data_IF_200361841987
#
_entry.id   IF_200361841987
#
_cell.length_a   1.000
_cell.length_b   1.000
_cell.length_c   1.000
_cell.angle_alpha   90.00
_cell.angle_beta   90.00
_cell.angle_gamma   90.00
#
_symmetry.space_group_name_H-M   'P 1'
#
loop_
_entity.id
_entity.type
_entity.pdbx_description
1 polymer ?
#
# COMPACT_ATOMS: atom_id res chain seq x y z
N UNK A 1 63.59 -30.83 45.11
CA UNK A 1 62.95 -29.41 44.92
C UNK A 1 62.74 -29.37 43.01
N UNK A 2 61.13 -29.52 43.24
CA UNK A 2 61.35 -29.35 41.89
C UNK A 2 59.59 -28.17 41.33
N UNK A 3 60.28 -27.09 40.89
CA UNK A 3 59.43 -25.81 40.50
C UNK A 3 58.39 -26.06 39.49
N UNK A 4 57.51 -26.21 39.57
CA UNK A 4 56.63 -26.06 38.49
C UNK A 4 56.17 -25.02 38.36
N UNK A 5 56.76 -24.84 36.25
CA UNK A 5 56.12 -23.56 35.74
C UNK A 5 54.66 -23.50 35.37
N UNK A 6 53.78 -22.71 35.65
CA UNK A 6 52.47 -22.33 35.81
C UNK A 6 52.76 -21.84 34.06
N UNK A 7 52.04 -22.33 33.04
CA UNK A 7 51.82 -21.56 31.89
C UNK A 7 50.57 -21.28 31.64
N UNK A 8 50.32 -19.67 31.53
CA UNK A 8 49.26 -18.79 31.45
C UNK A 8 48.80 -18.86 30.17
N UNK A 9 48.07 -19.93 29.33
CA UNK A 9 47.49 -19.62 27.85
C UNK A 9 46.80 -18.29 27.97
N UNK A 10 46.83 -17.41 27.23
CA UNK A 10 46.09 -16.27 27.40
C UNK A 10 45.08 -16.36 25.78
N UNK A 11 43.82 -16.73 26.05
CA UNK A 11 42.98 -16.52 25.13
C UNK A 11 42.96 -15.39 24.35
N UNK A 12 42.71 -14.88 23.02
CA UNK A 12 42.97 -14.43 22.35
C UNK A 12 41.39 -13.88 21.80
N UNK A 13 40.13 -13.23 22.52
CA UNK A 13 39.17 -12.86 21.93
C UNK A 13 39.29 -11.98 20.61
N UNK A 14 39.37 -12.78 19.41
CA UNK A 14 39.16 -12.41 18.34
C UNK A 14 37.42 -11.88 17.79
N UNK A 15 37.58 -10.07 18.43
CA UNK A 15 36.17 -9.26 17.86
C UNK A 15 36.28 -9.45 16.42
N UNK A 16 34.87 -10.35 16.06
CA UNK A 16 34.99 -10.63 14.70
C UNK A 16 34.21 -8.97 14.21
N UNK A 17 35.21 -7.97 13.91
CA UNK A 17 34.11 -6.95 13.68
C UNK A 17 33.19 -7.23 12.64
N UNK A 18 32.13 -7.11 12.57
CA UNK A 18 30.69 -7.13 11.31
C UNK A 18 31.41 -6.26 10.37
N UNK A 19 31.24 -7.32 8.81
CA UNK A 19 31.99 -6.45 7.76
C UNK A 19 30.72 -5.19 7.67
N UNK A 20 31.12 -4.14 7.33
CA UNK A 20 30.25 -3.35 6.51
C UNK A 20 29.23 -4.55 5.35
N UNK A 21 27.85 -4.38 5.66
CA UNK A 21 27.08 -4.62 5.02
C UNK A 21 27.04 -3.71 3.84
N UNK A 22 27.73 -4.21 1.82
CA UNK A 22 27.71 -3.42 1.09
C UNK A 22 26.44 -3.40 0.75
N UNK A 23 25.83 -1.71 0.59
CA UNK A 23 25.29 -1.35 0.22
C UNK A 23 24.87 -1.89 -1.12
N UNK A 24 23.67 -3.16 -1.22
CA UNK A 24 23.02 -3.70 -2.74
C UNK A 24 22.24 -2.47 -2.98
N UNK A 25 22.70 -1.83 -4.25
CA UNK A 25 21.67 -1.23 -5.20
C UNK A 25 20.37 -2.19 -5.31
N UNK A 26 19.34 -1.50 -5.19
CA UNK A 26 18.24 -2.29 -5.54
C UNK A 26 17.80 -2.15 -6.91
N UNK A 27 17.55 -3.49 -7.92
CA UNK A 27 17.97 -3.34 -9.22
C UNK A 27 16.71 -4.72 -9.29
N UNK A 28 15.61 -4.02 -10.31
CA UNK A 28 14.24 -4.27 -10.57
C UNK A 28 14.92 -5.37 -11.57
N UNK A 29 14.09 -6.68 -11.15
CA UNK A 29 14.51 -7.57 -12.31
C UNK A 29 16.28 -8.66 -11.99
N UNK A 30 16.54 -8.02 -10.62
CA UNK A 30 17.86 -8.87 -10.62
C UNK A 30 17.33 -9.62 -9.25
N UNK A 31 16.14 -9.03 -8.60
CA UNK A 31 15.79 -9.33 -7.23
C UNK A 31 14.76 -9.17 -7.38
N UNK A 32 13.12 -10.03 -6.44
CA UNK A 32 11.83 -10.15 -6.59
C UNK A 32 11.65 -8.83 -5.26
N UNK A 33 11.09 -8.00 -5.70
CA UNK A 33 10.13 -6.68 -4.88
C UNK A 33 9.27 -8.00 -3.58
N UNK A 34 9.34 -8.19 -2.67
CA UNK A 34 8.72 -8.45 -1.71
C UNK A 34 8.30 -7.33 -0.36
N UNK A 35 7.39 -6.59 -0.99
CA UNK A 35 7.36 -5.78 0.05
C UNK A 35 5.85 -5.55 0.84
N UNK A 36 5.44 -4.49 2.06
CA UNK A 36 4.18 -4.13 2.47
C UNK A 36 3.98 -2.26 2.40
N UNK A 37 2.86 -2.33 1.96
CA UNK A 37 2.22 -1.26 2.46
C UNK A 37 2.33 -0.43 3.86
N UNK A 38 2.55 0.86 4.03
CA UNK A 38 2.46 1.03 5.81
C UNK A 38 0.98 2.25 5.81
N UNK A 39 -0.05 1.52 5.12
CA UNK A 39 -1.21 2.44 5.24
C UNK A 39 -2.02 2.49 6.16
N UNK A 40 -2.83 3.50 6.32
CA UNK A 40 -3.93 4.04 7.23
C UNK A 40 -2.81 4.50 8.24
N UNK A 41 -1.54 5.66 7.73
CA UNK A 41 -0.99 6.40 8.18
C UNK A 41 -0.98 7.67 8.24
N UNK A 42 -0.36 7.84 6.92
CA UNK A 42 -0.39 9.06 6.77
C UNK A 42 -1.05 9.93 5.54
N UNK A 43 -1.95 8.73 5.47
CA UNK A 43 -3.59 9.14 5.02
C UNK A 43 -4.54 7.81 5.78
N UNK A 44 -5.59 8.40 6.21
CA UNK A 44 -6.27 7.93 6.67
C UNK A 44 -7.37 7.03 6.45
N UNK A 45 -7.91 5.95 7.04
CA UNK A 45 -8.60 4.90 6.27
C UNK A 45 -9.48 4.47 7.32
N UNK A 46 -10.66 4.94 7.69
CA UNK A 46 -11.40 4.18 8.34
C UNK A 46 -11.90 3.05 8.97
N UNK A 47 -11.57 1.72 7.61
CA UNK A 47 -11.53 0.59 8.37
C UNK A 47 -10.02 -0.08 8.64
N UNK A 48 -9.09 0.50 7.83
CA UNK A 48 -7.27 0.14 9.01
C UNK A 48 -7.98 1.27 10.59
N UNK A 49 -8.35 1.91 10.96
CA UNK A 49 -7.83 2.74 12.01
C UNK A 49 -9.30 3.42 12.24
N UNK A 50 -10.59 2.48 12.70
CA UNK A 50 -11.98 2.96 13.18
C UNK A 50 -12.19 3.48 13.99
N UNK A 51 -11.14 3.56 15.48
CA UNK A 51 -11.72 4.22 16.73
C UNK A 51 -10.83 5.73 16.46
N UNK A 52 -10.34 5.91 14.92
CA UNK A 52 -10.51 7.15 14.77
C UNK A 52 -11.78 7.77 14.87
N UNK A 53 -12.27 7.42 13.34
CA UNK A 53 -13.71 7.63 12.87
C UNK A 53 -14.87 7.49 14.09
N UNK A 54 -15.10 6.29 14.46
CA UNK A 54 -16.28 5.82 15.97
C UNK A 54 -16.59 7.24 16.27
N UNK A 55 -16.01 8.07 17.02
CA UNK A 55 -16.78 9.11 18.01
C UNK A 55 -17.60 9.96 17.15
N UNK A 56 -17.52 9.95 15.76
CA UNK A 56 -17.97 11.32 14.88
C UNK A 56 -19.33 10.35 14.23
N UNK A 57 -19.43 9.01 14.33
CA UNK A 57 -19.98 8.02 13.35
C UNK A 57 -20.09 8.65 11.90
N UNK A 58 -21.17 8.47 11.28
CA UNK A 58 -21.35 8.53 9.97
C UNK A 58 -20.88 10.42 9.05
N UNK A 59 -20.69 11.24 10.01
CA UNK A 59 -20.39 12.72 9.50
C UNK A 59 -18.98 12.69 9.48
N UNK A 60 -18.26 11.80 9.82
CA UNK A 60 -16.69 11.66 9.49
C UNK A 60 -16.45 10.14 8.93
N UNK A 61 -15.89 10.37 7.29
CA UNK A 61 -16.00 8.95 6.72
C UNK A 61 -14.53 9.15 6.03
N UNK A 62 -14.00 9.79 6.04
CA UNK A 62 -12.53 10.21 5.84
C UNK A 62 -11.61 11.06 6.57
N UNK A 63 -10.38 11.43 5.87
CA UNK A 63 -9.55 12.08 6.34
C UNK A 63 -10.05 13.60 6.32
N UNK A 64 -11.10 14.07 5.10
CA UNK A 64 -11.35 15.46 5.22
C UNK A 64 -12.17 15.95 5.50
N UNK A 65 -13.77 14.91 5.94
CA UNK A 65 -14.53 15.44 6.52
C UNK A 65 -13.58 15.04 8.37
N UNK A 66 -12.99 14.31 8.23
CA UNK A 66 -11.93 14.69 9.58
C UNK A 66 -11.97 15.48 10.19
N UNK A 67 -10.85 16.31 9.51
CA UNK A 67 -10.04 17.66 9.17
C UNK A 67 -11.54 18.91 9.38
N UNK A 68 -12.48 18.75 8.15
CA UNK A 68 -13.61 19.43 8.08
C UNK A 68 -14.26 20.03 9.71
N UNK A 69 -14.61 18.73 10.34
CA UNK A 69 -15.58 18.29 10.93
C UNK A 69 -15.23 18.22 12.65
N UNK A 70 -14.14 17.74 13.01
CA UNK A 70 -13.65 17.53 14.21
C UNK A 70 -12.67 18.47 14.29
N UNK A 71 -13.13 19.18 15.53
CA UNK A 71 -12.45 20.98 16.24
C UNK A 71 -10.80 20.87 16.94
N UNK A 72 -10.92 19.42 16.92
CA UNK A 72 -9.63 18.89 17.37
C UNK A 72 -8.76 17.90 16.41
N UNK A 73 -9.01 17.77 15.10
CA UNK A 73 -8.17 17.20 14.33
C UNK A 73 -6.69 17.26 13.95
N UNK A 74 -6.29 18.22 14.40
CA UNK A 74 -4.82 18.10 14.13
C UNK A 74 -4.08 17.67 15.70
N UNK A 75 -4.83 17.75 16.29
CA UNK A 75 -4.32 16.88 18.09
C UNK A 75 -4.26 15.09 17.65
N UNK A 76 -5.58 15.50 16.86
CA UNK A 76 -5.82 13.64 16.91
C UNK A 76 -5.04 13.28 15.66
N UNK A 77 -4.73 13.49 14.61
CA UNK A 77 -3.76 13.19 13.32
C UNK A 77 -1.85 12.92 14.05
N UNK A 78 -1.75 14.34 14.90
CA UNK A 78 -0.47 14.12 15.61
C UNK A 78 -0.07 13.41 16.20
N UNK A 79 -1.34 13.04 17.16
CA UNK A 79 -1.10 11.69 18.22
C UNK A 79 -0.83 10.08 17.35
N UNK A 80 -2.14 9.89 16.19
CA UNK A 80 -1.95 9.55 15.19
C UNK A 80 -0.99 8.71 14.53
N UNK A 81 -0.30 9.53 14.06
CA UNK A 81 0.93 9.88 13.10
C UNK A 81 2.60 9.58 14.20
N UNK A 82 2.66 10.16 15.42
CA UNK A 82 3.50 10.27 16.38
C UNK A 82 3.24 8.24 17.06
N UNK A 83 2.17 7.95 17.14
CA UNK A 83 2.08 6.45 17.85
C UNK A 83 2.05 4.95 16.50
N UNK A 84 1.37 5.31 15.56
CA UNK A 84 0.92 4.19 15.02
C UNK A 84 2.26 3.51 13.66
N UNK A 85 2.88 4.23 13.74
CA UNK A 85 4.23 3.43 13.23
C UNK A 85 5.33 4.12 13.71
N UNK A 86 6.21 2.60 14.14
CA UNK A 86 7.34 3.01 14.92
C UNK A 86 8.74 2.25 14.52
N UNK A 87 10.09 2.59 14.24
CA UNK A 87 11.29 1.74 14.21
C UNK A 87 11.17 0.27 14.56
N UNK A 88 10.20 -0.08 15.07
CA UNK A 88 10.32 -1.74 15.57
C UNK A 88 9.48 -2.01 14.44
N UNK A 89 8.63 -1.04 14.07
CA UNK A 89 7.89 -2.26 13.12
C UNK A 89 8.20 -1.94 11.64
N UNK A 90 9.53 -1.56 11.24
CA UNK A 90 10.04 -1.27 10.56
C UNK A 90 11.15 -2.30 10.56
N UNK A 91 11.40 -2.64 11.73
CA UNK A 91 12.42 -3.79 11.75
C UNK A 91 11.77 -5.17 12.32
N UNK A 92 10.62 -5.28 12.29
CA UNK A 92 9.69 -6.69 12.18
C UNK A 92 9.61 -6.75 10.74
N UNK A 93 9.11 -5.95 9.89
CA UNK A 93 8.98 -6.26 8.51
C UNK A 93 10.57 -6.77 7.81
N UNK A 94 11.86 -5.76 8.28
CA UNK A 94 12.85 -6.44 7.86
C UNK A 94 13.17 -7.81 8.31
N UNK A 95 12.95 -8.11 9.16
CA UNK A 95 13.15 -9.47 10.17
C UNK A 95 12.85 -10.52 9.66
N UNK A 96 11.06 -10.23 8.81
CA UNK A 96 10.15 -11.28 8.28
C UNK A 96 10.98 -11.63 6.90
N UNK A 97 11.56 -10.95 6.56
CA UNK A 97 12.15 -10.93 5.21
C UNK A 97 11.82 -9.92 3.77
N UNK A 98 10.77 -9.10 4.12
CA UNK A 98 10.68 -8.06 3.18
C UNK A 98 12.19 -6.95 2.72
N UNK A 99 11.59 -6.51 1.90
CA UNK A 99 12.96 -5.71 1.33
C UNK A 99 12.11 -4.38 1.05
N UNK A 100 10.98 -4.12 0.71
CA UNK A 100 10.50 -2.68 0.18
C UNK A 100 8.96 -2.45 1.12
N UNK A 101 9.21 -1.28 1.74
CA UNK A 101 8.00 -0.71 1.79
C UNK A 101 7.35 0.20 1.10
N UNK A 102 5.93 0.34 0.87
CA UNK A 102 5.38 1.67 -0.18
C UNK A 102 4.55 2.60 0.91
N UNK A 103 4.33 3.68 0.97
CA UNK A 103 4.19 4.37 2.07
C UNK A 103 3.58 5.39 1.00
N UNK A 104 1.68 5.49 1.88
CA UNK A 104 1.02 6.32 0.60
C UNK A 104 0.91 7.70 1.68
N UNK A 105 1.08 8.50 0.77
CA UNK A 105 0.82 9.94 1.18
C UNK A 105 -0.07 11.15 0.53
N UNK A 106 -0.36 11.55 1.22
CA UNK A 106 -1.57 12.44 0.41
C UNK A 106 -0.86 14.00 -0.06
N UNK A 107 -1.35 14.43 -1.29
CA UNK A 107 -0.88 15.84 -1.90
C UNK A 107 -0.64 16.95 -0.72
N UNK A 108 -1.75 17.14 0.31
CA UNK A 108 -1.95 18.10 1.41
C UNK A 108 -1.05 17.91 2.33
N UNK A 109 0.25 16.94 2.39
CA UNK A 109 1.50 17.13 3.38
C UNK A 109 2.54 17.59 2.52
N UNK A 110 2.39 17.97 1.39
CA UNK A 110 3.51 18.93 0.51
C UNK A 110 2.35 20.41 0.47
N UNK A 111 1.61 20.34 -0.16
CA UNK A 111 0.93 21.03 -0.51
C UNK A 111 -0.56 21.65 -0.37
N UNK A 112 -1.21 22.20 0.35
CA UNK A 112 -2.69 22.16 0.25
C UNK A 112 -3.26 22.81 -1.03
N UNK A 113 -4.51 22.45 -1.24
CA UNK A 113 -5.12 22.86 -2.87
C UNK A 113 -6.57 23.36 -2.02
N UNK A 114 -6.69 25.21 -2.69
CA UNK A 114 -7.70 26.32 -2.07
C UNK A 114 -7.52 26.29 -0.87
N UNK A 115 -9.14 26.09 -0.21
CA UNK A 115 -9.53 26.00 1.18
C UNK A 115 -9.97 24.68 1.83
N UNK A 116 -9.31 23.46 1.61
CA UNK A 116 -8.95 22.02 1.49
C UNK A 116 -8.74 21.98 3.23
N UNK A 117 -9.48 21.40 3.76
CA UNK A 117 -9.50 21.55 5.32
C UNK A 117 -8.07 20.81 5.66
N UNK A 118 -7.40 20.09 5.00
CA UNK A 118 -6.67 18.84 5.68
C UNK A 118 -5.73 19.66 6.51
N UNK A 119 -5.06 19.30 7.47
CA UNK A 119 -3.75 19.31 8.62
C UNK A 119 -2.61 18.86 7.62
N UNK A 120 -1.18 19.70 7.77
CA UNK A 120 -0.40 19.86 7.16
C UNK A 120 0.34 19.20 8.63
N UNK A 121 1.93 18.06 7.91
CA UNK A 121 2.52 17.75 8.85
C UNK A 121 2.84 16.49 8.34
N UNK A 122 2.76 15.56 7.69
CA UNK A 122 2.45 14.26 7.09
C UNK A 122 4.15 13.77 6.53
N UNK A 123 4.45 14.99 5.92
CA UNK A 123 5.87 14.82 5.21
C UNK A 123 6.76 14.78 6.16
N UNK A 124 6.76 15.07 7.65
CA UNK A 124 7.93 15.19 8.27
C UNK A 124 8.37 13.75 8.55
N UNK A 125 7.00 13.04 8.85
CA UNK A 125 7.04 11.35 9.24
C UNK A 125 7.32 11.10 7.85
N UNK A 126 6.99 10.91 6.38
CA UNK A 126 7.88 10.57 5.65
C UNK A 126 9.24 10.33 5.49
N UNK A 127 9.85 11.63 5.99
CA UNK A 127 11.24 12.02 6.56
C UNK A 127 11.73 11.22 7.56
N UNK A 128 11.17 10.83 8.37
CA UNK A 128 11.23 9.60 9.42
C UNK A 128 11.62 8.06 8.98
N UNK A 129 10.45 7.60 8.56
CA UNK A 129 10.36 6.26 7.55
C UNK A 129 11.08 6.60 6.88
N UNK A 130 12.10 7.07 5.80
CA UNK A 130 12.57 6.79 4.82
C UNK A 130 14.24 6.63 6.14
N UNK A 131 14.06 7.75 7.23
CA UNK A 131 15.78 7.16 8.07
C UNK A 131 15.19 6.10 8.59
N UNK A 132 14.21 5.30 8.93
CA UNK A 132 14.08 4.00 9.72
C UNK A 132 14.15 2.62 8.33
N UNK A 133 13.71 3.23 7.19
CA UNK A 133 14.18 2.21 6.11
C UNK A 133 15.54 2.04 6.32
N UNK A 134 16.28 3.03 5.93
CA UNK A 134 17.73 2.73 6.02
C UNK A 134 18.43 2.54 7.37
N UNK A 135 18.21 2.61 8.56
CA UNK A 135 18.40 1.58 9.18
C UNK A 135 18.20 0.20 9.28
N UNK A 136 17.41 -0.14 8.67
CA UNK A 136 16.55 -1.47 8.59
C UNK A 136 17.25 -1.74 7.40
N UNK A 137 17.40 -1.39 6.50
CA UNK A 137 18.06 -2.08 5.32
C UNK A 137 16.74 -2.28 4.15
N UNK A 138 15.89 -1.53 4.40
CA UNK A 138 14.38 -1.59 3.47
C UNK A 138 14.46 -0.51 2.74
N UNK A 139 13.92 -1.05 1.53
CA UNK A 139 13.56 0.20 0.12
C UNK A 139 12.52 0.41 0.43
N UNK A 140 11.89 1.85 0.09
CA UNK A 140 10.83 2.78 0.09
C UNK A 140 10.53 3.07 -1.18
N UNK A 141 8.87 2.62 -1.68
CA UNK A 141 8.21 3.29 -2.62
C UNK A 141 7.48 4.95 -1.69
N UNK A 142 7.40 5.82 -2.50
CA UNK A 142 6.78 7.11 -2.15
C UNK A 142 5.45 7.14 -3.41
N UNK A 143 4.38 6.78 -2.48
CA UNK A 143 3.01 6.90 -2.98
C UNK A 143 2.22 7.99 -3.18
N UNK A 144 1.75 8.55 -3.92
CA UNK A 144 0.98 10.04 -3.93
C UNK A 144 -0.55 9.55 -4.16
N UNK A 145 -1.02 9.11 -2.77
CA UNK A 145 -1.80 8.25 -2.41
C UNK A 145 -3.42 9.09 -2.73
N UNK A 146 -3.51 10.25 -2.15
CA UNK A 146 -4.42 11.19 -2.73
C UNK A 146 -4.24 12.68 -3.78
N UNK A 147 -5.06 12.78 -4.30
CA UNK A 147 -5.02 14.19 -5.42
C UNK A 147 -5.82 15.07 -5.07
N UNK A 148 -5.82 16.71 -5.52
CA UNK A 148 -7.08 17.68 -5.22
C UNK A 148 -8.33 16.92 -5.44
N UNK A 149 -9.47 17.04 -4.88
CA UNK A 149 -10.86 16.39 -5.29
C UNK A 149 -11.03 15.17 -5.47
N UNK A 150 -10.09 14.40 -4.82
CA UNK A 150 -9.72 12.77 -5.32
C UNK A 150 -9.83 12.37 -6.77
N UNK A 151 -8.94 11.50 -6.84
CA UNK A 151 -8.74 10.83 -8.28
C UNK A 151 -9.90 9.45 -8.81
N UNK A 152 -10.34 8.99 -7.52
CA UNK A 152 -10.89 7.94 -7.64
C UNK A 152 -12.40 7.62 -6.95
N UNK A 153 -12.72 8.87 -5.92
CA UNK A 153 -13.78 8.89 -5.34
C UNK A 153 -13.65 8.25 -4.31
N UNK A 154 -13.07 7.54 -3.58
CA UNK A 154 -12.72 6.25 -2.45
C UNK A 154 -12.55 7.46 -1.19
N UNK A 155 -12.72 7.01 -0.31
CA UNK A 155 -12.06 7.16 1.20
C UNK A 155 -10.80 7.24 1.42
N UNK A 156 -10.16 6.07 0.43
CA UNK A 156 -8.58 5.79 0.70
C UNK A 156 -7.91 6.94 -0.12
N UNK A 157 -8.25 8.24 -1.51
CA UNK A 157 -8.14 9.26 -1.61
C UNK A 157 -8.06 10.50 -0.45
N UNK A 158 -8.00 10.61 0.88
CA UNK A 158 -8.73 11.05 1.43
C UNK A 158 -9.83 11.87 1.59
N UNK A 159 -10.35 11.79 0.37
CA UNK A 159 -12.09 12.65 0.29
C UNK A 159 -13.02 11.79 -0.33
N UNK A 160 -13.83 10.99 0.32
CA UNK A 160 -15.20 10.18 -0.25
C UNK A 160 -15.72 10.97 -1.09
N UNK A 161 -15.98 10.67 -2.33
CA UNK A 161 -16.91 11.61 -3.41
C UNK A 161 -17.59 10.80 -4.04
N UNK A 162 -18.92 11.06 -4.86
CA UNK A 162 -19.45 9.98 -5.31
C UNK A 162 -19.12 10.97 -7.26
N UNK A 163 -18.47 11.81 -7.14
CA UNK A 163 -17.87 12.48 -8.26
C UNK A 163 -16.50 13.16 -8.06
N UNK A 164 -15.65 12.11 -8.48
CA UNK A 164 -13.99 12.37 -8.23
C UNK A 164 -13.94 13.89 -9.47
N UNK A 165 -13.22 14.86 -9.00
CA UNK A 165 -13.05 16.46 -9.55
C UNK A 165 -11.66 16.23 -9.74
N UNK A 166 -10.88 15.63 -9.70
CA UNK A 166 -9.16 15.65 -10.37
C UNK A 166 -8.32 15.90 -11.24
N UNK A 167 -9.35 16.09 -12.38
CA UNK A 167 -8.70 16.27 -13.82
C UNK A 167 -9.79 16.84 -14.34
N UNK A 168 -10.44 18.13 -13.23
CA UNK A 168 -10.68 19.43 -13.54
C UNK A 168 -10.45 20.81 -13.13
N UNK A 169 -10.11 21.79 -14.05
CA UNK A 169 -10.08 23.21 -13.33
C UNK A 169 -8.07 22.71 -13.69
N UNK A 170 -7.47 23.53 -12.28
CA UNK A 170 -6.33 23.03 -12.23
C UNK A 170 -5.59 21.83 -11.41
N UNK A 171 -6.54 21.24 -11.01
CA UNK A 171 -5.86 20.49 -9.92
C UNK A 171 -5.01 19.27 -10.33
N UNK A 172 -5.07 18.98 -11.74
CA UNK A 172 -3.64 18.39 -12.43
C UNK A 172 -2.42 19.11 -12.27
N UNK A 173 -2.58 20.12 -12.30
CA UNK A 173 -1.20 21.18 -12.04
C UNK A 173 -0.93 21.49 -10.55
N UNK A 174 -1.92 21.12 -9.95
CA UNK A 174 -1.31 21.31 -8.81
C UNK A 174 -0.98 19.87 -8.13
N UNK A 175 -1.20 19.04 -8.72
CA UNK A 175 -0.48 17.41 -8.06
C UNK A 175 1.00 17.64 -8.91
N UNK A 176 0.96 17.85 -10.43
CA UNK A 176 2.26 17.92 -10.71
C UNK A 176 3.49 18.70 -9.84
N UNK A 177 2.93 19.89 -9.02
CA UNK A 177 3.57 20.45 -8.30
C UNK A 177 4.32 19.96 -7.17
N UNK A 178 2.95 19.48 -6.29
CA UNK A 178 3.52 18.06 -5.45
C UNK A 178 4.36 17.17 -5.91
N UNK A 179 4.66 16.82 -7.14
CA UNK A 179 5.45 15.48 -7.63
C UNK A 179 6.85 16.10 -7.92
N UNK A 180 6.38 17.45 -8.31
CA UNK A 180 7.70 18.53 -8.41
C UNK A 180 8.95 18.49 -6.81
N UNK A 181 7.80 18.73 -5.69
CA UNK A 181 8.41 18.64 -4.57
C UNK A 181 9.18 17.29 -4.48
N UNK A 182 8.25 15.86 -3.92
CA UNK A 182 8.35 14.79 -3.92
C UNK A 182 9.63 14.38 -4.69
N UNK A 183 10.00 14.59 -6.35
CA UNK A 183 11.41 14.86 -6.86
C UNK A 183 12.36 15.36 -6.07
N UNK A 184 12.12 16.66 -6.04
CA UNK A 184 13.43 17.41 -5.83
C UNK A 184 13.71 17.26 -4.88
N UNK A 185 13.17 16.58 -3.45
CA UNK A 185 13.93 16.08 -2.37
C UNK A 185 14.27 14.82 -2.50
N UNK A 186 13.94 13.60 -3.11
CA UNK A 186 13.62 12.34 -2.67
C UNK A 186 13.68 11.84 -4.02
N UNK A 187 14.06 12.63 -5.18
CA UNK A 187 14.36 11.40 -6.24
C UNK A 187 15.87 12.10 -6.79
N UNK A 188 16.73 12.39 -5.63
CA UNK A 188 18.06 12.98 -6.17
C UNK A 188 18.85 11.57 -5.78
N UNK A 189 19.87 11.74 -6.05
CA UNK A 189 20.80 10.77 -5.98
C UNK A 189 21.45 10.46 -4.43
N UNK A 190 21.11 11.32 -3.70
CA UNK A 190 21.16 11.74 -1.99
C UNK A 190 19.85 10.82 -1.64
N UNK A 191 18.50 9.95 -2.05
CA UNK A 191 18.01 9.29 -1.68
C UNK A 191 18.52 7.65 -2.51
N UNK A 192 19.07 7.81 -3.53
CA UNK A 192 18.80 6.54 -4.31
C UNK A 192 19.42 5.49 -3.50
N UNK A 193 20.31 5.22 -2.59
CA UNK A 193 19.88 4.55 -1.77
C UNK A 193 19.00 3.51 -0.95
N UNK A 194 18.18 4.37 -0.84
CA UNK A 194 16.67 4.12 -0.19
C UNK A 194 15.49 4.12 -0.85
N UNK A 195 15.44 5.56 -1.29
CA UNK A 195 13.76 5.88 -2.47
C UNK A 195 14.44 4.86 -3.50
N UNK A 196 13.28 3.81 -4.09
CA UNK A 196 13.36 2.90 -5.16
C UNK A 196 11.71 3.06 -6.14
N UNK A 197 10.83 3.70 -5.67
CA UNK A 197 9.82 4.37 -6.18
C UNK A 197 8.96 5.54 -6.38
N UNK A 198 9.01 6.22 -6.82
CA UNK A 198 8.28 7.45 -7.22
C UNK A 198 6.52 7.40 -7.40
N UNK A 199 5.85 6.75 -6.84
CA UNK A 199 4.20 6.10 -7.61
C UNK A 199 3.52 8.03 -7.78
N UNK A 200 3.37 8.35 -9.52
CA UNK A 200 2.91 9.28 -9.91
C UNK A 200 1.50 9.58 -8.74
N UNK A 201 0.69 8.91 -8.84
CA UNK A 201 -0.83 8.91 -8.47
C UNK A 201 -1.33 7.63 -8.32
N UNK A 202 -1.64 6.92 -7.03
CA UNK A 202 -2.57 5.55 -6.81
C UNK A 202 -4.20 5.75 -7.23
N UNK A 203 -4.24 4.36 -7.66
CA UNK A 203 -5.39 4.23 -8.42
C UNK A 203 -6.38 5.42 -9.31
N UNK A 204 -6.18 5.93 -9.99
CA UNK A 204 -7.00 6.91 -10.99
C UNK A 204 -8.19 6.04 -11.64
N UNK A 205 -9.25 6.58 -10.86
CA UNK A 205 -10.47 5.77 -11.88
C UNK A 205 -10.77 6.39 -12.71
N UNK A 206 -10.06 5.92 -13.94
CA UNK A 206 -9.72 6.79 -15.51
C UNK A 206 -11.33 6.65 -15.54
N UNK A 207 -12.35 5.72 -15.71
CA UNK A 207 -13.57 5.79 -16.40
C UNK A 207 -14.90 7.11 -15.53
N UNK A 208 -14.30 7.52 -14.22
CA UNK A 208 -14.94 8.35 -13.73
C UNK A 208 -14.57 9.69 -13.68
N UNK A 209 -13.24 10.16 -14.34
CA UNK A 209 -12.36 10.81 -14.45
C UNK A 209 -13.18 11.86 -15.88
N UNK A 210 -13.02 13.37 -15.61
CA UNK A 210 -13.15 13.92 -16.80
C UNK A 210 -12.07 13.66 -17.89
N UNK A 211 -12.41 13.21 -19.35
CA UNK A 211 -10.81 13.01 -20.12
C UNK A 211 -10.59 11.63 -19.95
N UNK A 212 -11.17 10.84 -18.95
CA UNK A 212 -10.46 9.43 -18.74
C UNK A 212 -8.99 9.38 -19.15
N UNK A 213 -8.77 8.32 -19.63
CA UNK A 213 -7.43 7.55 -19.69
C UNK A 213 -6.55 8.82 -20.27
N UNK A 214 -6.76 9.09 -21.41
CA UNK A 214 -6.26 10.40 -22.26
C UNK A 214 -5.39 11.86 -20.97
N UNK A 215 -6.03 11.69 -20.14
CA UNK A 215 -5.91 12.94 -19.30
C UNK A 215 -5.14 12.29 -18.40
N UNK A 216 -5.10 11.06 -17.67
CA UNK A 216 -3.95 10.59 -16.95
C UNK A 216 -2.80 10.06 -17.72
N UNK A 217 -2.88 9.86 -18.92
CA UNK A 217 -1.47 9.25 -19.29
C UNK A 217 -0.85 11.10 -19.77
N UNK A 218 -1.87 11.92 -19.96
CA UNK A 218 -1.36 13.38 -19.85
C UNK A 218 -0.77 13.48 -18.53
N UNK A 219 -1.16 13.47 -17.71
CA UNK A 219 -0.66 13.59 -16.09
C UNK A 219 0.73 12.61 -16.19
N UNK A 220 0.72 11.59 -16.43
CA UNK A 220 1.55 10.89 -15.97
C UNK A 220 3.27 11.33 -17.16
N UNK A 221 3.16 11.56 -18.36
CA UNK A 221 3.98 11.72 -19.20
C UNK A 221 4.48 12.90 -18.52
N UNK A 222 3.99 13.84 -17.77
CA UNK A 222 4.72 15.23 -17.13
C UNK A 222 5.12 15.15 -16.08
N UNK A 223 4.69 13.84 -15.31
CA UNK A 223 5.04 13.82 -13.69
C UNK A 223 6.67 12.58 -14.31
N UNK A 224 6.30 11.85 -15.16
CA UNK A 224 7.24 11.35 -15.43
C UNK A 224 8.82 12.23 -15.78
N UNK A 225 8.63 12.96 -16.74
CA UNK A 225 9.48 14.22 -16.94
C UNK A 225 9.92 14.88 -15.85
N UNK A 226 9.33 15.22 -15.43
CA UNK A 226 9.55 16.41 -13.71
C UNK A 226 10.38 15.33 -13.13
N UNK A 227 9.90 14.04 -12.70
CA UNK A 227 10.71 13.41 -11.66
C UNK A 227 12.73 13.06 -12.53
N UNK A 228 12.84 12.86 -13.89
CA UNK A 228 13.88 12.91 -14.68
C UNK A 228 14.27 14.57 -14.82
N UNK A 229 14.03 15.43 -14.45
CA UNK A 229 14.45 16.48 -13.85
C UNK A 229 15.70 16.57 -13.08
N UNK A 230 15.13 15.69 -11.17
CA UNK A 230 15.59 15.60 -10.19
C UNK A 230 16.89 14.41 -10.69
N UNK A 231 16.52 13.48 -10.90
CA UNK A 231 17.37 12.18 -11.28
C UNK A 231 16.83 10.87 -11.94
N UNK A 232 16.94 9.55 -11.43
CA UNK A 232 17.04 8.41 -12.23
C UNK A 232 16.09 7.55 -10.88
N UNK A 233 15.41 8.16 -10.13
CA UNK A 233 14.38 7.70 -9.45
C UNK A 233 13.44 6.84 -10.31
N UNK A 234 13.49 5.82 -10.23
CA UNK A 234 12.17 4.48 -10.90
C UNK A 234 11.11 5.50 -10.63
N UNK A 235 10.50 5.90 -11.68
CA UNK A 235 9.00 5.97 -11.94
C UNK A 235 7.70 5.26 -11.98
N UNK A 236 6.65 5.51 -11.09
CA UNK A 236 5.39 3.87 -10.90
C UNK A 236 4.54 4.89 -11.46
N UNK A 237 3.51 4.42 -12.22
CA UNK A 237 2.09 4.56 -12.64
C UNK A 237 1.57 3.56 -12.47
N UNK A 238 0.01 3.67 -11.98
CA UNK A 238 -0.79 2.40 -11.43
C UNK A 238 -2.15 2.19 -12.59
N UNK A 239 -2.03 0.94 -12.78
CA UNK A 239 -3.16 0.66 -14.60
C UNK A 239 -3.97 1.39 -14.54
N UNK A 240 -4.68 2.04 -12.94
CA UNK A 240 -5.88 2.66 -13.66
C UNK A 240 -7.20 1.79 -13.71
N UNK A 241 -6.67 0.47 -13.28
CA UNK A 241 -7.48 -0.49 -13.31
C UNK A 241 -7.84 -0.97 -14.93
N UNK A 242 -7.17 -0.94 -15.65
CA UNK A 242 -7.17 -1.17 -17.14
C UNK A 242 -6.07 -2.75 -17.08
N UNK A 243 -6.49 -3.25 -17.99
CA UNK A 243 -5.11 -4.24 -18.24
C UNK A 243 -3.74 -4.01 -18.24
N UNK A 244 -2.46 -4.08 -17.28
CA UNK A 244 -1.23 -3.65 -17.70
C UNK A 244 -0.75 -3.95 -19.21
N UNK A 245 -1.30 -4.34 -19.85
CA UNK A 245 -0.42 -4.65 -21.24
C UNK A 245 -1.41 -3.31 -22.40
N UNK A 246 -2.53 -2.83 -21.72
CA UNK A 246 -3.07 -1.64 -22.13
C UNK A 246 -2.05 -0.48 -22.03
N UNK A 247 -1.08 -0.22 -21.16
CA UNK A 247 -0.21 0.42 -21.60
C UNK A 247 1.24 0.35 -22.43
N UNK A 248 1.09 -0.53 -23.36
CA UNK A 248 1.93 -0.92 -23.80
C UNK A 248 2.44 -0.03 -24.95
N UNK A 249 3.72 0.28 -25.27
CA UNK A 249 4.04 2.09 -26.12
C UNK A 249 3.76 3.06 -24.98
N UNK A 250 3.71 2.77 -23.89
CA UNK A 250 3.42 3.91 -23.31
C UNK A 250 4.57 4.46 -21.93
N UNK A 251 5.80 5.25 -21.80
CA UNK A 251 6.66 5.40 -21.35
C UNK A 251 7.24 4.08 -21.38
N UNK A 252 7.43 3.49 -22.01
CA UNK A 252 8.53 2.33 -21.98
C UNK A 252 10.18 2.40 -21.74
N UNK A 253 10.76 1.50 -21.65
CA UNK A 253 12.45 2.01 -21.77
C UNK A 253 12.58 0.64 -20.63
N UNK A 254 13.66 -0.28 -20.62
CA UNK A 254 14.28 -0.61 -19.44
C UNK A 254 15.04 -0.35 -18.28
N UNK A 255 14.62 -0.74 -17.32
CA UNK A 255 15.15 -0.08 -16.05
C UNK A 255 14.51 1.07 -15.73
N UNK A 256 15.22 2.38 -15.27
CA UNK A 256 14.63 3.24 -14.98
C UNK A 256 14.70 4.50 -16.05
N UNK A 257 15.04 3.81 -16.84
CA UNK A 257 14.73 4.60 -18.40
C UNK A 257 13.07 4.62 -18.74
N UNK A 258 12.10 3.52 -18.30
CA UNK A 258 10.90 3.36 -18.53
C UNK A 258 10.27 3.86 -17.14
N UNK A 259 8.61 3.79 -17.35
CA UNK A 259 7.94 3.75 -16.10
C UNK A 259 7.80 2.21 -15.76
N UNK A 260 7.95 1.71 -14.47
CA UNK A 260 7.07 0.29 -13.59
C UNK A 260 5.37 0.63 -13.48
N UNK A 261 5.20 -0.18 -13.89
CA UNK A 261 3.48 -0.25 -13.87
C UNK A 261 2.50 -1.21 -12.43
N UNK A 262 2.56 -0.34 -11.72
CA UNK A 262 1.49 -0.96 -10.77
C UNK A 262 0.25 -1.75 -10.76
N UNK A 263 -0.39 -2.66 -10.66
CA UNK A 263 -1.71 -3.27 -10.54
C UNK A 263 -1.88 -4.04 -9.16
N UNK A 264 -2.94 -3.81 -8.91
CA UNK A 264 -3.55 -4.19 -8.01
C UNK A 264 -4.62 -5.23 -7.54
N UNK A 265 -4.75 -6.38 -6.61
CA UNK A 265 -5.37 -7.45 -7.35
C UNK A 265 -6.28 -7.58 -5.45
N UNK A 266 -7.33 -7.95 -5.77
CA UNK A 266 -8.26 -7.99 -4.81
C UNK A 266 -9.24 -9.24 -5.29
N UNK A 267 -9.59 -10.17 -4.16
CA UNK A 267 -11.05 -10.98 -4.40
C UNK A 267 -12.06 -11.05 -3.82
N UNK A 268 -12.47 -9.36 -2.91
CA UNK A 268 -13.47 -9.61 -1.58
C UNK A 268 -14.52 -8.16 -2.28
N UNK A 269 -14.01 -7.69 -3.30
CA UNK A 269 -14.62 -6.20 -3.40
C UNK A 269 -16.45 -6.85 -4.85
N UNK A 270 -16.33 -8.05 -5.02
CA UNK A 270 -17.68 -8.02 -5.31
C UNK A 270 -18.33 -9.53 -4.94
N UNK A 271 -19.87 -9.12 -5.47
CA UNK A 271 -20.74 -10.72 -4.68
C UNK A 271 -20.40 -11.99 -5.61
N UNK A 272 -19.52 -12.00 -6.12
CA UNK A 272 -18.80 -12.97 -6.92
C UNK A 272 -17.69 -13.46 -6.07
N UNK A 273 -16.78 -12.95 -5.74
CA UNK A 273 -15.52 -13.00 -4.93
C UNK A 273 -15.91 -13.86 -4.05
N UNK A 274 -16.80 -12.81 -2.96
CA UNK A 274 -16.58 -13.05 -1.47
C UNK A 274 -18.02 -14.86 -1.47
N UNK A 275 -18.40 -15.09 -2.36
CA UNK A 275 -19.13 -16.26 -2.41
C UNK A 275 -17.64 -17.66 -3.21
N UNK A 276 -16.88 -17.30 -3.80
CA UNK A 276 -15.87 -18.51 -3.86
C UNK A 276 -15.36 -19.17 -2.20
N UNK A 277 -15.42 -19.88 -2.46
CA UNK A 277 -14.59 -21.17 -1.69
C UNK A 277 -13.31 -20.77 -1.13
N UNK A 278 -12.80 -20.97 -0.50
CA UNK A 278 -11.13 -20.94 -0.46
C UNK A 278 -10.47 -21.82 -1.08
N UNK A 279 -10.57 -22.64 -1.60
CA UNK A 279 -10.01 -23.40 -2.58
C UNK A 279 -10.45 -22.74 -4.23
N UNK A 280 -11.30 -22.20 -4.18
CA UNK A 280 -11.50 -21.76 -5.53
C UNK A 280 -10.64 -20.08 -5.58
N UNK A 281 -10.64 -19.80 -4.30
CA UNK A 281 -9.82 -18.46 -4.62
C UNK A 281 -8.34 -18.80 -4.80
N UNK A 282 -8.24 -19.85 -4.39
CA UNK A 282 -6.73 -20.23 -4.83
C UNK A 282 -6.40 -20.30 -6.44
N UNK A 283 -7.49 -21.03 -7.09
CA UNK A 283 -7.66 -20.91 -8.29
C UNK A 283 -7.84 -20.08 -8.89
N UNK A 284 -8.42 -18.78 -8.38
CA UNK A 284 -8.85 -17.89 -9.32
C UNK A 284 -7.30 -16.94 -9.15
N UNK A 285 -6.71 -16.97 -8.04
CA UNK A 285 -5.48 -16.49 -8.59
C UNK A 285 -4.58 -16.64 -9.55
N UNK A 286 -4.76 -17.87 -9.72
CA UNK A 286 -3.78 -18.31 -11.21
C UNK A 286 -4.32 -18.22 -12.12
N UNK A 287 -5.53 -17.91 -12.52
CA UNK A 287 -6.82 -17.75 -13.54
C UNK A 287 -6.90 -15.78 -13.66
N UNK A 288 -6.48 -15.28 -13.12
CA UNK A 288 -6.49 -13.97 -12.91
C UNK A 288 -5.67 -13.72 -13.28
N UNK A 289 -4.61 -13.97 -12.58
CA UNK A 289 -3.07 -13.49 -12.90
C UNK A 289 -2.50 -13.94 -13.97
N UNK A 290 -3.25 -14.86 -14.85
CA UNK A 290 -2.91 -15.32 -16.21
C UNK A 290 -3.60 -14.56 -17.81
N UNK A 291 -4.84 -13.33 -17.09
CA UNK A 291 -5.46 -12.71 -17.72
C UNK A 291 -4.62 -11.11 -17.97
N UNK A 292 -4.16 -10.63 -16.71
CA UNK A 292 -3.53 -9.80 -16.18
C UNK A 292 -1.92 -9.29 -16.33
N UNK A 293 -1.06 -10.51 -16.34
CA UNK A 293 0.44 -10.72 -15.98
C UNK A 293 1.26 -11.21 -17.20
N UNK A 294 0.49 -10.70 -18.12
CA UNK A 294 1.18 -11.69 -19.71
C UNK A 294 1.06 -10.35 -20.84
N UNK A 295 1.97 -10.22 -21.72
CA UNK A 295 2.34 -9.23 -22.95
C UNK A 295 3.03 -7.77 -22.40
N UNK A 296 2.90 -7.38 -21.03
CA UNK A 296 3.39 -5.98 -20.92
C UNK A 296 4.55 -5.82 -21.39
N UNK A 297 5.18 -4.48 -21.69
CA UNK A 297 6.50 -4.22 -22.15
C UNK A 297 7.28 -3.70 -20.95
N UNK A 298 6.54 -3.57 -19.63
CA UNK A 298 6.95 -2.82 -18.59
C UNK A 298 7.42 -3.84 -17.23
N UNK A 299 8.04 -3.21 -16.20
CA UNK A 299 8.32 -4.02 -15.19
C UNK A 299 7.08 -4.01 -14.47
N UNK A 300 6.70 -4.65 -14.07
CA UNK A 300 5.22 -4.76 -13.38
C UNK A 300 5.65 -5.42 -11.65
N UNK A 301 4.85 -4.89 -10.31
CA UNK A 301 4.78 -4.68 -9.95
C UNK A 301 3.16 -5.22 -9.03
N UNK A 302 2.92 -5.93 -8.26
CA UNK A 302 1.54 -5.99 -7.53
C UNK A 302 1.50 -5.31 -6.13
N UNK A 303 1.34 -3.97 -6.59
CA UNK A 303 1.22 -3.08 -5.41
C UNK A 303 0.54 -3.04 -3.91
N UNK A 304 -0.43 -4.22 -4.56
CA UNK A 304 -1.79 -3.64 -3.41
C UNK A 304 -2.29 -5.80 -3.55
N UNK A 305 -2.27 -6.09 -2.87
CA UNK A 305 -2.65 -7.56 -2.36
C UNK A 305 -2.87 -8.07 -0.84
N UNK A 306 -4.35 -9.09 -0.71
CA UNK A 306 -4.11 -9.43 0.52
C UNK A 306 -4.53 -10.73 1.00
N UNK A 307 -4.54 -11.05 1.90
CA UNK A 307 -4.93 -12.64 2.56
C UNK A 307 -6.75 -12.33 2.34
N UNK A 308 -7.46 -11.09 2.34
CA UNK A 308 -8.79 -11.33 2.30
C UNK A 308 -9.67 -12.45 1.68
N UNK A 309 -10.19 -13.25 1.93
CA UNK A 309 -11.31 -14.03 0.96
C UNK A 309 -12.44 -13.26 1.45
N UNK A 310 -12.89 -12.38 2.04
CA UNK A 310 -14.51 -11.60 2.67
C UNK A 310 -13.99 -10.16 3.11
N UNK A 311 -14.81 -9.55 2.98
CA UNK A 311 -15.22 -7.97 2.75
C UNK A 311 -15.44 -7.70 4.16
N UNK A 312 -15.19 -8.53 5.38
CA UNK A 312 -16.14 -8.59 6.83
C UNK A 312 -15.14 -7.79 7.68
N UNK A 313 -14.23 -6.68 7.17
CA UNK A 313 -13.11 -5.60 7.80
C UNK A 313 -14.51 -4.68 8.04
N UNK A 314 -14.49 -3.91 9.82
CA UNK A 314 -15.13 -2.92 9.52
C UNK A 314 -15.46 -1.67 8.38
N UNK A 315 -16.23 -1.24 8.01
CA UNK A 315 -16.08 0.02 7.31
C UNK A 315 -15.43 -0.04 6.10
N UNK A 316 -14.81 -1.09 5.58
CA UNK A 316 -13.89 -1.87 4.31
C UNK A 316 -14.76 -1.17 2.70
N UNK A 317 -15.93 -1.37 2.84
CA UNK A 317 -17.09 -0.83 1.53
C UNK A 317 -17.53 0.47 2.20
N UNK A 318 -16.59 1.22 3.41
CA UNK A 318 -17.47 3.03 3.38
C UNK A 318 -18.52 2.92 4.67
N UNK A 319 -18.22 3.70 5.04
CA UNK A 319 -19.21 3.39 7.23
C UNK A 319 -20.59 3.44 6.80
N UNK A 320 -20.80 2.56 8.00
CA UNK A 320 -22.30 2.29 7.46
C UNK A 320 -22.82 0.93 6.57
N UNK A 321 -21.97 0.73 5.19
CA UNK A 321 -22.70 0.05 4.16
C UNK A 321 -22.38 -1.15 4.39
N UNK A 322 -21.68 -2.54 5.85
CA UNK A 322 -22.05 -3.05 6.06
C UNK A 322 -21.06 -4.31 4.46
N UNK A 323 -20.98 -5.38 4.98
CA UNK A 323 -20.54 -6.34 4.27
C UNK A 323 -20.89 -7.37 3.32
N UNK A 324 -20.78 -7.37 1.78
CA UNK A 324 -21.24 -8.62 1.33
C UNK A 324 -21.13 -9.85 1.59
N UNK A 325 -20.32 -10.56 2.85
CA UNK A 325 -19.67 -11.79 2.89
C UNK A 325 -20.97 -12.29 3.90
N UNK A 326 -21.23 -11.33 4.98
CA UNK A 326 -22.76 -11.70 5.76
C UNK A 326 -23.98 -11.36 5.30
N UNK A 327 -24.45 -10.59 3.75
CA UNK A 327 -25.45 -10.12 3.38
C UNK A 327 -26.12 -9.00 4.04
N UNK A 328 -25.61 -7.76 4.62
CA UNK A 328 -25.33 -6.77 5.33
C UNK A 328 -24.72 -5.87 4.23
N UNK A 329 -24.44 -5.82 3.15
CA UNK A 329 -24.10 -4.96 2.53
C UNK A 329 -25.34 -4.28 2.04
N UNK A 330 -25.35 -2.87 2.01
CA UNK A 330 -26.44 -1.98 1.50
C UNK A 330 -25.96 -0.74 1.08
N UNK A 331 -25.67 -0.75 -0.56
CA UNK A 331 -25.12 0.70 -0.92
C UNK A 331 -26.08 1.37 -1.68
N UNK A 332 -26.83 2.51 -1.45
CA UNK A 332 -27.36 3.11 -2.34
C UNK A 332 -26.50 4.18 -3.09
N UNK A 333 -27.44 3.63 -4.54
CA UNK A 333 -27.17 4.77 -6.01
C UNK A 333 -27.69 5.81 -6.05
N UNK A 334 -27.21 6.65 -7.14
CA UNK A 334 -27.70 7.45 -7.53
C UNK A 334 -28.98 7.49 -8.11
N UNK A 335 -29.62 6.76 -8.29
CA UNK A 335 -31.01 6.32 -8.86
C UNK A 335 -32.26 6.33 -7.37
N UNK A 336 -31.60 6.04 -6.07
CA UNK A 336 -32.13 5.87 -5.21
C UNK A 336 -32.20 4.41 -4.82
N UNK A 337 -31.68 3.38 -5.75
CA UNK A 337 -31.88 1.76 -5.45
C UNK A 337 -31.06 1.85 -4.74
N UNK A 338 -30.92 0.52 -4.00
CA UNK A 338 -29.71 0.04 -3.70
C UNK A 338 -28.88 -1.03 -3.96
N UNK A 339 -27.75 -1.58 -3.72
CA UNK A 339 -27.29 -2.63 -4.11
C UNK A 339 -26.64 -3.23 -2.83
N UNK A 340 -26.64 -4.68 -3.26
CA UNK A 340 -27.01 -5.63 -1.79
C UNK A 340 -26.29 -7.00 -2.29
N UNK A 341 -25.76 -8.13 -1.12
CA UNK A 341 -25.70 -8.96 -1.38
C UNK A 341 -25.93 -10.02 -1.01
N UNK A 342 -26.28 -10.74 -1.30
CA UNK A 342 -26.75 -12.75 -0.75
C UNK A 342 -25.73 -12.62 0.39
N UNK A 343 -26.58 -13.41 1.55
CA UNK A 343 -25.76 -14.23 2.49
C UNK A 343 -24.99 -15.26 2.36
N UNK A 344 -23.55 -15.22 2.57
CA UNK A 344 -22.85 -16.28 2.54
C UNK A 344 -22.05 -16.79 3.58
N UNK A 345 -21.83 -16.26 4.44
CA UNK A 345 -21.25 -16.27 5.81
C UNK A 345 -21.28 -15.65 6.51
N UNK A 346 -21.22 -15.72 8.40
CA UNK A 346 -21.03 -14.60 9.27
C UNK A 346 -19.47 -14.12 9.30
N UNK A 347 -19.17 -12.74 9.33
CA UNK A 347 -18.77 -12.28 9.65
C UNK A 347 -18.02 -11.85 11.32
N UNK A 348 -19.09 -12.07 12.37
CA UNK A 348 -18.79 -12.49 13.49
C UNK A 348 -17.35 -12.51 14.22
N UNK A 349 -16.29 -13.70 13.65
CA UNK A 349 -15.35 -13.92 14.36
C UNK A 349 -14.20 -13.50 12.90
N UNK A 350 -14.14 -13.05 12.20
CA UNK A 350 -13.53 -13.07 10.76
C UNK A 350 -12.37 -11.89 10.95
N UNK A 351 -12.68 -10.69 11.92
CA UNK A 351 -11.56 -9.79 12.45
C UNK A 351 -10.48 -9.90 13.43
N UNK A 352 -10.89 -11.40 14.30
CA UNK A 352 -10.33 -12.23 15.16
C UNK A 352 -9.46 -13.05 14.93
N UNK A 353 -8.09 -13.49 14.67
CA UNK A 353 -7.49 -14.45 14.13
C UNK A 353 -6.99 -15.28 15.00
N UNK A 354 -7.88 -15.03 15.91
CA UNK A 354 -7.39 -16.34 17.33
C UNK A 354 -8.87 -16.97 17.61
N UNK A 355 -9.72 -16.83 17.05
CA UNK A 355 -10.95 -17.19 16.67
C UNK A 355 -11.33 -17.65 15.51
N UNK A 356 -10.06 -17.73 14.73
CA UNK A 356 -10.08 -18.89 13.56
C UNK A 356 -10.12 -20.16 13.72
N UNK A 357 -11.10 -21.06 12.88
CA UNK A 357 -10.50 -22.39 12.69
C UNK A 357 -9.08 -22.86 12.16
N UNK A 358 -8.62 -23.89 12.59
CA UNK A 358 -7.14 -24.24 11.99
C UNK A 358 -7.35 -24.14 10.76
N UNK A 359 -8.94 -24.74 9.51
CA UNK A 359 -8.73 -24.93 8.15
C UNK A 359 -9.13 -23.75 7.77
N UNK A 360 -9.67 -22.76 8.72
CA UNK A 360 -9.70 -21.30 8.15
C UNK A 360 -8.07 -20.68 7.80
N UNK A 361 -7.31 -20.64 9.26
CA UNK A 361 -6.11 -20.54 9.52
C UNK A 361 -4.90 -21.29 8.05
N UNK A 362 -5.33 -22.68 7.39
CA UNK A 362 -4.60 -23.22 6.88
C UNK A 362 -4.96 -22.75 5.28
N UNK A 363 -6.33 -22.39 5.21
CA UNK A 363 -7.21 -22.08 3.95
C UNK A 363 -5.93 -20.41 3.47
N UNK A 364 -6.21 -19.78 4.57
CA UNK A 364 -5.64 -18.56 4.53
C UNK A 364 -4.40 -18.02 3.95
N UNK A 365 -3.47 -19.24 4.66
CA UNK A 365 -1.89 -19.46 4.45
C UNK A 365 -2.08 -20.19 2.82
N UNK A 366 -2.65 -21.28 2.53
CA UNK A 366 -2.74 -21.56 1.00
C UNK A 366 -3.01 -20.17 0.17
N UNK A 367 -4.23 -19.76 0.42
CA UNK A 367 -4.45 -18.16 -0.04
C UNK A 367 -3.04 -17.32 -0.74
N UNK A 368 -2.53 -16.77 0.07
CA UNK A 368 -1.10 -16.20 0.65
C UNK A 368 0.12 -16.68 -0.42
N UNK A 369 0.16 -17.82 -0.12
CA UNK A 369 1.32 -19.05 -0.99
C UNK A 369 0.81 -18.84 -2.36
N UNK A 370 -0.53 -18.64 -2.59
CA UNK A 370 -0.65 -19.16 -4.21
C UNK A 370 -0.57 -17.49 -4.79
N UNK A 371 -1.07 -16.49 -4.28
CA UNK A 371 -0.31 -14.83 -4.74
C UNK A 371 0.86 -15.15 -5.05
N UNK A 372 1.64 -15.24 -3.93
CA UNK A 372 3.10 -15.29 -4.06
C UNK A 372 3.80 -16.30 -4.61
N UNK A 373 3.41 -17.11 -4.89
CA UNK A 373 3.62 -18.12 -6.18
C UNK A 373 3.52 -17.49 -7.27
N UNK A 374 2.11 -16.71 -7.78
CA UNK A 374 1.80 -16.68 -8.89
C UNK A 374 2.79 -15.26 -9.14
N UNK A 375 2.84 -14.09 -8.26
CA UNK A 375 3.44 -13.17 -8.37
C UNK A 375 4.78 -13.05 -8.26
N UNK A 376 5.61 -13.83 -8.01
CA UNK A 376 6.62 -14.25 -8.04
C UNK A 376 7.19 -14.82 -9.25
N UNK A 377 6.56 -15.78 -9.86
CA UNK A 377 6.62 -16.27 -11.46
C UNK A 377 6.26 -15.59 -12.37
N UNK A 378 5.40 -14.56 -12.61
CA UNK A 378 5.00 -14.04 -13.46
C UNK A 378 5.08 -12.30 -13.47
N UNK A 379 5.31 -11.65 -12.24
CA UNK A 379 6.00 -10.36 -12.52
C UNK A 379 7.18 -10.11 -11.70
N UNK A 380 7.46 -8.86 -11.17
CA UNK A 380 8.82 -8.71 -10.33
C UNK A 380 8.47 -8.96 -9.02
N UNK A 381 7.66 -9.14 -8.74
CA UNK A 381 6.94 -8.79 -6.81
C UNK A 381 5.87 -8.67 -6.39
N UNK A 382 6.03 -7.95 -5.74
CA UNK A 382 4.12 -8.04 -4.57
C UNK A 382 4.39 -7.14 -3.22
N UNK A 383 3.73 -6.31 -3.12
CA UNK A 383 3.56 -5.57 -1.72
C UNK A 383 2.21 -5.15 -1.22
N UNK A 384 2.34 -6.28 -0.19
CA UNK A 384 1.03 -6.21 0.60
C UNK A 384 0.45 -5.27 1.22
N UNK A 385 -0.97 -5.53 0.98
CA UNK A 385 -1.63 -4.62 1.89
C UNK A 385 -2.99 -5.22 3.25
N UNK A 386 -1.90 -4.76 4.46
CA UNK A 386 -1.13 -3.45 4.85
C UNK A 386 -0.54 -4.30 6.10
N UNK A 387 0.42 -3.45 6.32
CA UNK A 387 1.34 -4.29 7.59
C UNK A 387 0.71 -4.06 8.74
N UNK A 388 -0.36 -3.70 9.55
CA UNK A 388 -1.46 -3.51 10.36
C UNK A 388 -2.58 -2.79 10.10
N UNK A 389 -3.45 -3.68 11.07
CA UNK A 389 -4.94 -2.73 11.32
C UNK A 389 -5.48 -2.89 12.95
N UNK A 390 -6.59 -1.84 12.97
CA UNK A 390 -6.70 -2.19 14.50
C UNK A 390 -7.97 -3.43 14.29
N UNK A 391 -8.79 -3.75 13.55
CA UNK A 391 -9.65 -4.25 13.64
C UNK A 391 -9.88 -5.23 12.62
N UNK A 392 -8.86 -6.16 11.39
CA UNK A 392 -9.00 -6.40 10.17
C UNK A 392 -7.63 -7.85 10.26
N UNK A 393 -8.22 -8.84 10.69
CA UNK A 393 -6.98 -9.53 10.51
C UNK A 393 -6.51 -10.54 9.27
N UNK A 394 -7.76 -10.48 8.68
CA UNK A 394 -7.32 -10.78 7.44
C UNK A 394 -6.52 -9.42 6.13
N UNK A 395 -6.67 -8.31 7.12
CA UNK A 395 -5.40 -7.06 6.03
C UNK A 395 -3.74 -7.01 7.06
N UNK A 396 -3.75 -7.88 8.29
CA UNK A 396 -2.84 -7.40 9.35
C UNK A 396 -2.09 -8.53 9.02
N UNK A 397 -0.64 -7.69 8.05
CA UNK A 397 0.32 -8.87 7.84
C UNK A 397 1.01 -9.05 9.35
N UNK A 398 1.15 -8.32 10.44
CA UNK A 398 1.60 -8.38 11.68
C UNK A 398 1.17 -10.03 12.31
N UNK A 399 -0.46 -9.65 12.38
CA UNK A 399 -1.36 -10.94 13.14
C UNK A 399 -1.13 -11.95 12.02
N UNK A 400 -1.27 -12.09 10.83
CA UNK A 400 -0.63 -13.39 10.13
C UNK A 400 0.70 -13.79 10.66
N UNK A 401 1.73 -13.01 11.14
CA UNK A 401 2.79 -13.15 10.92
C UNK A 401 2.73 -14.27 12.26
N UNK A 402 2.27 -13.31 13.64
CA UNK A 402 2.54 -13.80 15.29
C UNK A 402 1.87 -15.04 15.44
N UNK A 403 0.76 -15.14 14.30
CA UNK A 403 0.01 -16.46 14.71
C UNK A 403 -0.03 -17.60 13.92
N UNK A 404 1.61 -17.49 12.71
CA UNK A 404 1.54 -18.69 11.91
C UNK A 404 1.16 -18.96 10.75
N UNK A 405 0.40 -17.87 10.34
CA UNK A 405 -0.59 -17.70 9.29
C UNK A 405 0.01 -17.47 8.00
N UNK A 406 0.96 -16.90 8.08
CA UNK A 406 1.90 -16.06 6.88
C UNK A 406 2.99 -16.98 6.49
N UNK A 407 3.00 -17.38 5.48
CA UNK A 407 3.58 -18.26 5.30
C UNK A 407 5.43 -18.28 5.53
N UNK A 408 6.04 -19.47 5.86
CA UNK A 408 7.81 -18.68 6.38
C UNK A 408 8.01 -19.43 4.70
N UNK A 409 9.21 -18.23 4.58
CA UNK A 409 9.87 -18.33 3.49
C UNK A 409 11.02 -19.70 3.86
N UNK A 410 10.69 -20.28 3.16
CA UNK A 410 11.51 -21.58 2.58
C UNK A 410 12.94 -21.38 2.19
#
# INVERSE_FOLDING_TARGET
MWARKALITALAVTSAAASPLSKRQFSYGSSPVRGVNIGGWLVLEPWITPSIFQPFGGSVVDEYTLCQNAGNAESILRSHWDSWVSLGDFQKIADNGFNLVRIPIGYWAFQKYEQDPYIQGAADYLDTAIGWARQTGLKVWIDLHGAPRSQNGYDNSGQLTSTPGWTQDDTVDATLDVIGQIAEKYGTSQYSDVVVGIELLNEPNMPALSGGKPAVQGYYQSGFGIVRQYGQTPVVIHDGFDKPSDWNGFLTGQGTSGAIIDHHEYQCFSNADVALSPEDHVSEVWNSANTWATGQDKFMIVGEWTAAMTDCAPALNGWGIGARYDGTYSKRNADGSYDTAPYVGSCANMNFIDQWSDYYKQATTNYISAQMNAFDSMVQGWIFWNFKTEASAEWDLFRLIDNGVWPQSS
#
